data_IF_855947226326
#
_entry.id   IF_855947226326
#
_cell.length_a   1.000
_cell.length_b   1.000
_cell.length_c   1.000
_cell.angle_alpha   90.00
_cell.angle_beta   90.00
_cell.angle_gamma   90.00
#
_symmetry.space_group_name_H-M   'P 1'
#
loop_
_entity.id
_entity.type
_entity.pdbx_description
1 polymer ?
#
# COMPACT_ATOMS: atom_id res chain seq x y z
N UNK A 1 16.36 9.21 26.66
CA UNK A 1 17.75 8.59 27.95
C UNK A 1 16.64 8.93 28.81
N UNK A 2 16.79 7.88 29.45
CA UNK A 2 16.28 7.80 31.14
C UNK A 2 17.05 8.98 32.01
N UNK A 3 16.59 9.69 32.66
CA UNK A 3 16.64 10.79 33.84
C UNK A 3 17.85 9.32 34.60
N UNK A 4 18.96 10.09 35.12
CA UNK A 4 19.55 9.19 36.39
C UNK A 4 18.31 9.25 37.34
N UNK A 5 18.37 8.00 38.27
CA UNK A 5 17.72 8.20 39.29
C UNK A 5 18.64 9.32 40.15
N UNK A 6 17.38 10.29 40.51
CA UNK A 6 17.73 11.47 41.52
C UNK A 6 18.53 11.04 42.96
N UNK A 7 19.21 9.75 43.47
CA UNK A 7 19.63 9.44 44.33
C UNK A 7 21.00 8.90 43.66
N UNK A 8 21.50 8.92 42.59
CA UNK A 8 22.64 9.12 41.93
C UNK A 8 23.19 10.18 41.56
N UNK A 9 22.12 11.10 41.63
CA UNK A 9 22.64 12.69 41.20
C UNK A 9 23.23 13.59 42.23
N UNK A 10 22.61 13.14 43.48
CA UNK A 10 23.46 13.89 44.47
C UNK A 10 24.64 13.27 44.96
N UNK A 11 24.66 11.87 44.94
CA UNK A 11 25.78 10.87 45.21
C UNK A 11 27.18 11.54 44.22
N UNK A 12 26.68 11.81 42.70
CA UNK A 12 27.45 12.60 41.82
C UNK A 12 28.36 13.82 42.53
N UNK A 13 27.05 14.59 42.81
CA UNK A 13 27.75 16.02 42.89
C UNK A 13 28.12 16.49 44.58
N UNK A 14 28.23 15.06 45.18
CA UNK A 14 29.03 15.35 46.31
C UNK A 14 30.60 14.91 46.23
N UNK A 15 30.70 13.68 44.89
CA UNK A 15 32.30 13.71 44.79
C UNK A 15 32.42 14.65 44.10
N UNK A 16 31.65 15.47 42.94
CA UNK A 16 32.22 16.29 42.07
C UNK A 16 32.59 17.62 42.97
N UNK A 17 31.96 18.08 44.09
CA UNK A 17 31.81 18.81 44.91
C UNK A 17 31.08 19.88 44.11
N UNK A 18 30.14 19.83 43.28
CA UNK A 18 29.42 20.73 41.87
C UNK A 18 27.90 20.84 42.90
N UNK A 19 27.33 22.00 42.34
CA UNK A 19 25.43 21.94 42.92
C UNK A 19 25.10 21.50 42.12
N UNK A 20 23.85 20.67 42.56
CA UNK A 20 22.94 19.48 41.48
C UNK A 20 22.35 20.71 40.71
N UNK A 21 21.62 22.02 40.72
CA UNK A 21 21.43 22.74 39.52
C UNK A 21 22.66 23.42 38.29
N UNK A 22 24.07 23.61 39.12
CA UNK A 22 25.25 23.22 38.43
C UNK A 22 25.52 22.03 37.44
N UNK A 23 25.34 20.85 38.13
CA UNK A 23 25.32 19.59 37.12
C UNK A 23 24.26 19.53 36.05
N UNK A 24 22.89 19.47 36.65
CA UNK A 24 22.10 19.75 35.60
C UNK A 24 21.70 21.14 34.58
N UNK A 25 22.12 21.90 34.66
CA UNK A 25 23.04 22.92 33.82
C UNK A 25 23.38 22.60 32.78
N UNK A 26 25.08 21.92 33.28
CA UNK A 26 25.55 21.73 32.34
C UNK A 26 25.42 20.37 31.53
N UNK A 27 24.62 19.50 32.10
CA UNK A 27 24.03 18.12 31.11
C UNK A 27 23.17 18.67 29.77
N UNK A 28 22.09 19.44 30.75
CA UNK A 28 21.23 20.17 29.47
C UNK A 28 22.35 20.99 28.59
N UNK A 29 22.74 21.93 28.38
CA UNK A 29 24.12 22.77 27.71
C UNK A 29 24.76 21.46 27.09
N UNK A 30 24.90 20.66 27.70
CA UNK A 30 25.83 19.12 26.43
C UNK A 30 25.13 18.76 25.56
N UNK A 31 23.67 18.45 25.97
CA UNK A 31 22.61 17.85 25.14
C UNK A 31 22.21 19.06 23.94
N UNK A 32 21.92 20.51 24.31
CA UNK A 32 21.86 21.37 23.41
C UNK A 32 22.60 21.43 22.57
N UNK A 33 23.99 21.42 23.26
CA UNK A 33 24.99 21.33 21.89
C UNK A 33 24.94 20.21 21.06
N UNK A 34 24.78 19.27 21.63
CA UNK A 34 24.93 17.80 20.69
C UNK A 34 23.97 17.90 19.60
N UNK A 35 22.52 18.57 20.67
CA UNK A 35 21.34 18.41 19.33
C UNK A 35 21.71 19.90 18.05
N UNK A 36 22.40 20.29 18.91
CA UNK A 36 22.68 21.97 17.67
C UNK A 36 23.65 20.96 16.27
N UNK A 37 24.49 20.45 16.85
CA UNK A 37 25.65 19.66 16.46
C UNK A 37 24.90 18.77 15.15
N UNK A 38 24.36 17.60 15.49
CA UNK A 38 23.57 16.91 14.47
C UNK A 38 22.38 17.46 13.71
N UNK A 39 21.71 19.00 14.32
CA UNK A 39 20.73 19.63 13.40
C UNK A 39 21.78 19.89 12.01
N UNK A 40 23.18 20.49 12.42
CA UNK A 40 24.15 21.22 11.73
C UNK A 40 24.68 20.38 10.30
N UNK A 41 24.87 19.33 11.08
CA UNK A 41 25.58 18.23 10.29
C UNK A 41 24.37 17.74 9.34
N UNK A 42 23.53 17.52 10.01
CA UNK A 42 21.99 16.91 9.06
C UNK A 42 21.25 17.96 8.16
N UNK A 43 21.58 19.28 8.69
CA UNK A 43 21.63 20.26 7.59
C UNK A 43 22.20 20.58 6.39
N UNK A 44 23.67 20.33 6.51
CA UNK A 44 25.18 20.32 5.76
C UNK A 44 24.69 19.08 4.50
N UNK A 45 24.23 17.52 5.32
CA UNK A 45 24.32 16.31 4.38
C UNK A 45 22.74 16.60 3.52
N UNK A 46 22.15 17.04 3.72
CA UNK A 46 20.90 17.72 3.20
C UNK A 46 21.01 18.43 2.15
N UNK A 47 21.77 19.37 2.03
CA UNK A 47 21.88 20.71 1.30
C UNK A 47 22.90 19.90 0.39
N UNK A 48 24.11 18.99 0.68
CA UNK A 48 25.21 18.24 -0.30
C UNK A 48 23.90 16.96 -1.31
N UNK A 49 23.06 16.99 -0.48
CA UNK A 49 21.99 15.67 -1.20
C UNK A 49 21.43 16.31 -2.54
N UNK A 50 20.72 17.23 -1.84
CA UNK A 50 19.53 18.37 -2.79
C UNK A 50 20.79 18.71 -3.77
N UNK A 51 21.90 19.20 -3.75
CA UNK A 51 22.96 19.84 -4.56
C UNK A 51 22.95 18.80 -5.72
N UNK A 52 23.77 17.65 -5.30
CA UNK A 52 23.66 16.36 -6.19
C UNK A 52 22.92 16.03 -7.01
N UNK A 53 21.66 15.83 -6.39
CA UNK A 53 20.31 15.78 -7.03
C UNK A 53 20.18 16.75 -8.46
N UNK A 54 20.04 18.07 -8.19
CA UNK A 54 19.74 19.38 -8.77
C UNK A 54 20.66 19.44 -10.08
N UNK A 55 21.96 18.79 -9.68
CA UNK A 55 23.11 18.52 -10.83
C UNK A 55 22.66 17.19 -11.59
N UNK A 56 22.28 16.33 -11.47
CA UNK A 56 21.84 15.44 -11.76
C UNK A 56 20.75 15.50 -12.65
N UNK A 57 20.00 16.34 -12.75
CA UNK A 57 18.72 16.12 -13.26
C UNK A 57 18.84 17.48 -14.06
N UNK A 58 19.62 18.76 -13.87
CA UNK A 58 20.25 19.88 -15.00
C UNK A 58 21.49 19.11 -15.98
N UNK A 59 22.11 18.43 -15.80
CA UNK A 59 22.72 17.47 -16.50
C UNK A 59 22.07 16.42 -17.41
N UNK A 60 21.08 15.93 -16.79
CA UNK A 60 20.60 14.74 -17.62
C UNK A 60 19.48 15.75 -18.45
N UNK A 61 18.85 16.73 -18.36
CA UNK A 61 17.73 17.21 -19.21
C UNK A 61 18.42 18.13 -20.30
N UNK A 62 19.89 18.86 -19.82
CA UNK A 62 20.57 19.66 -20.94
C UNK A 62 20.87 18.27 -22.51
N UNK A 63 21.45 17.25 -21.55
CA UNK A 63 22.44 16.24 -22.96
C UNK A 63 20.99 15.91 -23.41
N UNK A 64 19.74 15.48 -22.84
CA UNK A 64 18.29 14.90 -23.50
C UNK A 64 18.45 16.25 -24.25
N UNK A 65 18.09 17.16 -24.09
CA UNK A 65 17.35 18.20 -25.17
C UNK A 65 18.25 18.09 -25.99
N UNK A 66 19.42 18.31 -26.03
CA UNK A 66 20.63 18.62 -27.26
C UNK A 66 20.63 17.38 -27.96
N UNK A 67 20.71 15.98 -27.42
CA UNK A 67 20.36 14.94 -28.38
C UNK A 67 19.34 14.70 -29.02
N UNK A 68 18.07 14.79 -28.72
CA UNK A 68 16.87 14.73 -29.05
C UNK A 68 16.79 16.25 -30.28
N UNK A 69 17.29 17.23 -29.71
CA UNK A 69 17.26 18.19 -30.90
C UNK A 69 18.06 17.75 -32.18
N UNK A 70 19.31 16.91 -32.33
CA UNK A 70 20.36 16.65 -33.01
C UNK A 70 19.60 15.66 -34.05
N UNK A 71 19.44 14.84 -33.10
CA UNK A 71 18.37 13.53 -33.65
C UNK A 71 17.33 13.17 -34.32
N UNK A 72 16.28 14.27 -33.65
CA UNK A 72 14.86 14.17 -34.25
C UNK A 72 14.17 15.59 -34.73
N UNK A 73 15.78 16.59 -34.87
CA UNK A 73 15.07 18.03 -34.90
C UNK A 73 14.05 18.37 -34.18
N UNK A 74 13.29 17.62 -32.85
CA UNK A 74 11.68 18.37 -32.88
C UNK A 74 12.29 17.50 -31.50
N UNK A 75 11.48 18.11 -30.58
CA UNK A 75 11.28 18.23 -28.86
C UNK A 75 10.49 16.77 -28.51
N UNK A 76 10.74 15.50 -29.02
CA UNK A 76 9.82 14.46 -28.80
C UNK A 76 9.96 13.93 -27.60
N UNK A 77 11.06 12.52 -27.68
CA UNK A 77 11.50 11.65 -26.22
C UNK A 77 11.90 12.41 -25.00
N UNK A 78 12.27 13.45 -25.42
CA UNK A 78 12.92 15.20 -24.04
C UNK A 78 11.69 14.89 -23.07
N UNK A 79 10.21 14.91 -23.49
CA UNK A 79 9.25 15.11 -23.24
C UNK A 79 8.92 13.67 -21.89
N UNK A 80 9.29 12.78 -22.22
CA UNK A 80 9.16 11.63 -21.28
C UNK A 80 10.09 11.95 -20.38
N UNK A 81 11.48 12.38 -20.41
CA UNK A 81 12.61 12.33 -19.56
C UNK A 81 12.17 13.54 -18.68
N UNK A 82 11.64 14.45 -19.08
CA UNK A 82 11.21 15.42 -18.35
C UNK A 82 10.13 15.01 -17.38
N UNK A 83 9.04 14.63 -17.81
CA UNK A 83 8.08 13.94 -16.88
C UNK A 83 8.84 12.84 -15.99
N UNK A 84 9.73 12.05 -16.61
CA UNK A 84 10.29 11.25 -15.67
C UNK A 84 11.37 11.60 -14.29
N UNK A 85 11.81 12.72 -14.18
CA UNK A 85 12.91 13.52 -13.63
C UNK A 85 11.49 14.09 -13.05
N UNK A 86 10.36 15.01 -12.93
CA UNK A 86 9.59 15.58 -12.28
C UNK A 86 9.12 14.37 -11.07
N UNK A 87 8.76 12.89 -11.84
CA UNK A 87 8.53 12.01 -10.95
C UNK A 87 9.86 11.74 -9.76
N UNK A 88 10.94 11.38 -10.43
CA UNK A 88 11.81 11.54 -9.50
C UNK A 88 12.53 12.57 -8.35
N UNK A 89 12.11 13.83 -8.49
CA UNK A 89 12.24 15.51 -7.89
C UNK A 89 11.18 14.86 -7.10
N UNK A 90 10.11 14.61 -7.52
CA UNK A 90 9.02 14.37 -6.10
C UNK A 90 9.32 13.55 -4.91
N UNK A 91 10.05 12.44 -5.08
CA UNK A 91 10.40 11.48 -4.05
C UNK A 91 11.55 11.91 -3.51
N UNK A 92 12.95 12.67 -3.97
CA UNK A 92 13.78 13.15 -3.62
C UNK A 92 14.12 14.39 -2.74
N UNK A 93 13.75 15.00 -3.98
CA UNK A 93 13.70 16.70 -3.64
C UNK A 93 12.80 17.33 -3.19
N UNK A 94 11.53 17.25 -3.36
CA UNK A 94 10.26 18.02 -3.29
C UNK A 94 10.13 17.83 -1.77
N UNK A 95 10.36 16.35 -1.01
CA UNK A 95 10.09 16.51 0.40
C UNK A 95 10.85 17.55 1.22
N UNK A 96 11.89 17.61 0.53
CA UNK A 96 13.09 19.40 1.65
C UNK A 96 12.60 20.60 0.87
N UNK A 97 11.78 20.69 0.21
CA UNK A 97 11.33 21.83 -0.33
C UNK A 97 10.06 22.30 0.38
N UNK A 98 9.38 21.39 0.62
CA UNK A 98 7.58 21.89 0.88
C UNK A 98 7.62 21.97 2.34
N UNK A 99 7.29 23.04 2.85
CA UNK A 99 7.22 23.23 4.46
C UNK A 99 5.48 23.83 4.50
N UNK A 100 5.07 22.96 5.45
CA UNK A 100 3.48 23.43 6.63
C UNK A 100 3.00 22.27 6.99
N UNK A 101 1.86 22.74 7.14
CA UNK A 101 1.31 21.96 7.79
C UNK A 101 0.58 20.35 6.50
N UNK A 102 0.36 21.06 4.89
CA UNK A 102 -0.34 20.30 3.86
C UNK A 102 0.65 19.34 3.42
N UNK A 103 2.34 19.12 3.65
CA UNK A 103 3.15 18.86 3.22
C UNK A 103 2.96 17.48 2.39
N UNK A 104 2.49 16.95 3.58
CA UNK A 104 2.34 15.02 2.57
C UNK A 104 1.53 15.24 2.14
N UNK A 105 0.17 15.82 1.67
CA UNK A 105 -0.61 16.04 0.31
C UNK A 105 -0.44 16.56 -0.54
N UNK A 106 0.71 17.65 -0.36
CA UNK A 106 1.27 18.44 -1.86
C UNK A 106 2.33 17.41 -2.02
N UNK A 107 3.48 16.81 -1.82
CA UNK A 107 4.49 16.02 -2.27
C UNK A 107 3.78 14.50 -2.80
N UNK A 108 2.43 14.03 -2.48
CA UNK A 108 1.78 12.83 -2.80
C UNK A 108 1.02 13.46 -4.02
N UNK A 109 0.48 14.60 -4.09
CA UNK A 109 -0.73 14.83 -5.17
C UNK A 109 0.69 15.15 -6.23
N UNK A 110 1.68 16.19 -6.05
CA UNK A 110 2.77 16.17 -6.91
C UNK A 110 3.47 14.89 -7.83
N UNK A 111 3.30 14.14 -7.10
CA UNK A 111 3.40 12.58 -7.14
C UNK A 111 2.83 11.80 -8.55
N UNK A 112 1.85 12.05 -7.78
CA UNK A 112 0.62 11.53 -8.92
C UNK A 112 0.31 11.97 -9.92
N UNK A 113 0.47 13.83 -10.56
CA UNK A 113 0.91 14.43 -11.23
C UNK A 113 1.50 14.13 -11.85
N UNK A 114 2.59 14.41 -11.68
CA UNK A 114 4.02 14.08 -12.41
C UNK A 114 4.00 12.61 -12.65
N UNK A 115 3.68 11.41 -12.40
CA UNK A 115 3.22 9.52 -12.93
C UNK A 115 2.43 10.14 -14.18
N UNK A 116 1.57 10.92 -13.29
CA UNK A 116 0.27 10.86 -14.83
C UNK A 116 0.62 11.42 -16.17
N UNK A 117 1.33 12.10 -15.90
CA UNK A 117 2.14 13.50 -17.15
C UNK A 117 3.29 12.84 -17.73
N UNK A 118 4.14 11.36 -16.94
CA UNK A 118 4.90 10.92 -17.67
C UNK A 118 4.35 9.63 -18.44
N UNK A 119 3.37 8.97 -17.75
CA UNK A 119 2.20 8.17 -18.76
C UNK A 119 1.95 8.68 -20.02
N UNK A 120 1.39 10.01 -19.71
CA UNK A 120 0.57 10.98 -20.91
C UNK A 120 1.25 11.02 -22.08
N UNK A 121 2.69 11.36 -21.64
CA UNK A 121 4.19 11.98 -22.84
C UNK A 121 4.40 10.47 -23.02
N UNK A 122 4.32 9.70 -22.26
CA UNK A 122 4.43 8.36 -23.31
C UNK A 122 3.79 7.36 -24.61
N UNK A 123 2.59 7.92 -24.22
CA UNK A 123 1.46 7.52 -24.64
C UNK A 123 1.32 8.21 -25.58
N UNK A 124 1.47 9.77 -25.59
CA UNK A 124 1.63 10.55 -26.94
C UNK A 124 2.77 10.01 -27.72
N UNK A 125 4.16 9.90 -27.31
CA UNK A 125 5.54 9.52 -28.05
C UNK A 125 5.14 7.89 -29.20
N UNK A 126 4.82 7.02 -28.17
CA UNK A 126 4.38 5.37 -28.54
C UNK A 126 3.22 5.86 -29.93
N UNK A 127 2.28 6.65 -30.01
CA UNK A 127 1.28 6.94 -30.69
C UNK A 127 0.05 6.19 -29.80
N UNK A 128 -0.30 5.94 -28.70
CA UNK A 128 -0.88 4.97 -28.22
C UNK A 128 -2.33 5.96 -27.48
N UNK A 129 -3.35 5.02 -27.39
CA UNK A 129 -4.57 5.49 -27.10
C UNK A 129 -4.77 5.13 -25.60
N UNK A 130 -4.10 4.20 -25.14
CA UNK A 130 -4.05 3.22 -23.66
C UNK A 130 -3.61 4.46 -22.51
N UNK A 131 -3.77 5.72 -22.81
CA UNK A 131 -3.73 6.89 -21.34
C UNK A 131 -4.88 6.73 -20.14
N UNK A 132 -5.72 6.67 -20.68
CA UNK A 132 -6.81 6.71 -20.10
C UNK A 132 -7.14 5.57 -19.36
N UNK A 133 -7.02 4.77 -19.43
CA UNK A 133 -7.15 3.03 -18.45
C UNK A 133 -6.02 2.87 -18.00
N UNK A 134 -4.76 3.69 -17.90
CA UNK A 134 -3.58 3.25 -17.65
C UNK A 134 -4.03 4.75 -16.03
N UNK A 135 -4.42 5.90 -16.37
CA UNK A 135 -4.86 6.80 -15.75
C UNK A 135 -5.74 6.36 -14.28
N UNK A 136 -6.65 5.44 -15.22
CA UNK A 136 -7.48 4.46 -14.31
C UNK A 136 -7.53 4.02 -13.03
N UNK A 137 -6.36 2.77 -13.35
CA UNK A 137 -5.25 1.83 -12.83
C UNK A 137 -5.00 2.79 -12.28
N UNK A 138 -3.89 3.65 -12.29
CA UNK A 138 -3.08 4.76 -11.33
C UNK A 138 -4.02 5.23 -10.16
N UNK A 139 -5.32 5.70 -10.99
CA UNK A 139 -6.16 5.96 -9.57
C UNK A 139 -6.91 4.99 -8.74
N UNK A 140 -6.66 3.87 -9.45
CA UNK A 140 -7.09 2.61 -8.25
C UNK A 140 -6.34 2.26 -7.17
N UNK A 141 -4.80 2.58 -7.86
CA UNK A 141 -3.89 1.98 -7.01
C UNK A 141 -3.06 3.06 -5.71
N UNK A 142 -3.94 4.15 -6.79
CA UNK A 142 -3.32 5.60 -5.79
C UNK A 142 -4.36 5.65 -4.59
N UNK A 143 -5.85 5.68 -5.11
CA UNK A 143 -6.93 5.50 -4.38
C UNK A 143 -6.70 4.33 -3.10
N UNK A 144 -6.46 2.85 -3.35
CA UNK A 144 -5.85 2.15 -2.23
C UNK A 144 -5.09 2.34 -1.06
N UNK A 145 -3.86 3.23 -1.66
CA UNK A 145 -3.03 3.47 -0.56
C UNK A 145 -3.78 4.65 0.55
N UNK A 146 -3.89 5.85 -0.12
CA UNK A 146 -4.15 7.43 0.34
C UNK A 146 -5.47 7.20 0.69
N UNK A 147 -6.18 6.49 0.31
CA UNK A 147 -8.13 6.85 1.16
C UNK A 147 -8.42 6.78 2.60
N UNK A 148 -7.33 5.23 2.96
CA UNK A 148 -7.29 5.00 4.43
C UNK A 148 -6.85 6.00 5.26
N UNK A 149 -5.99 7.15 4.77
CA UNK A 149 -5.37 8.48 5.46
C UNK A 149 -6.18 9.25 4.95
N UNK A 150 -7.19 9.57 3.86
CA UNK A 150 -8.08 10.48 3.88
C UNK A 150 -9.22 10.27 4.35
N UNK A 151 -9.62 9.77 5.10
CA UNK A 151 -10.93 8.47 5.45
C UNK A 151 -10.43 9.16 6.99
N UNK A 152 -9.25 9.02 7.45
CA UNK A 152 -9.11 8.80 8.85
C UNK A 152 -9.17 10.66 9.17
N UNK A 153 -8.68 11.21 8.84
CA UNK A 153 -8.89 12.74 8.50
C UNK A 153 -9.96 13.62 8.63
N UNK A 154 -10.87 12.95 7.48
CA UNK A 154 -12.17 13.63 7.03
C UNK A 154 -13.25 13.39 8.39
N UNK A 155 -13.64 14.95 8.67
CA UNK A 155 -15.10 15.04 9.79
C UNK A 155 -15.92 14.17 9.40
N UNK A 156 -16.14 12.87 9.19
CA UNK A 156 -17.37 12.26 8.92
C UNK A 156 -18.43 12.57 9.61
N UNK A 157 -19.98 12.74 9.51
CA UNK A 157 -21.12 12.81 10.63
C UNK A 157 -21.28 11.64 10.69
N UNK A 158 -22.01 11.81 12.19
CA UNK A 158 -22.09 10.82 13.31
C UNK A 158 -22.13 9.46 13.21
N UNK A 159 -23.21 9.00 12.00
CA UNK A 159 -23.51 7.63 11.57
C UNK A 159 -22.56 6.94 10.54
N UNK A 160 -21.82 7.91 10.27
CA UNK A 160 -20.76 7.40 8.98
C UNK A 160 -19.49 7.07 9.67
N UNK A 161 -19.29 7.82 10.98
CA UNK A 161 -18.02 7.71 11.81
C UNK A 161 -17.70 6.26 12.43
N UNK A 162 -18.50 5.48 12.34
CA UNK A 162 -18.15 4.46 13.00
C UNK A 162 -17.67 3.32 11.77
N UNK A 163 -17.84 3.73 10.45
CA UNK A 163 -18.23 2.52 9.37
C UNK A 163 -17.22 3.41 8.08
N UNK A 164 -16.11 3.73 8.64
CA UNK A 164 -15.48 4.02 7.80
C UNK A 164 -14.65 3.22 7.06
N UNK A 165 -14.53 1.79 7.79
CA UNK A 165 -13.98 0.64 6.90
C UNK A 165 -14.79 0.00 5.46
N UNK A 166 -16.23 -0.19 6.50
CA UNK A 166 -17.13 0.04 4.79
C UNK A 166 -17.00 0.84 4.24
N UNK A 167 -16.99 2.11 4.21
CA UNK A 167 -16.93 3.31 3.50
C UNK A 167 -15.89 2.63 2.04
N UNK A 168 -15.00 2.77 2.63
CA UNK A 168 -13.57 1.99 2.45
C UNK A 168 -13.68 0.95 1.13
N UNK A 169 -14.09 0.06 1.63
CA UNK A 169 -14.01 -1.38 1.02
C UNK A 169 -15.32 -0.85 -0.40
N UNK A 170 -16.52 -0.28 0.02
CA UNK A 170 -17.22 0.46 -0.71
C UNK A 170 -16.48 1.43 -2.10
N UNK A 171 -15.77 2.01 -1.61
CA UNK A 171 -15.02 2.75 -2.64
C UNK A 171 -14.34 2.01 -3.05
N UNK A 172 -13.22 1.45 -2.95
CA UNK A 172 -12.51 0.36 -3.17
C UNK A 172 -13.20 -0.48 -4.69
N UNK A 173 -14.53 -0.82 -3.92
CA UNK A 173 -15.18 -1.97 -5.20
C UNK A 173 -15.93 -1.59 -6.05
N UNK A 174 -16.19 -0.11 -6.06
CA UNK A 174 -16.79 0.88 -7.06
C UNK A 174 -14.95 1.05 -8.14
N UNK A 175 -14.34 1.42 -7.31
CA UNK A 175 -13.05 2.01 -8.41
C UNK A 175 -12.70 0.82 -8.78
N UNK A 176 -12.66 -0.46 -8.34
CA UNK A 176 -12.23 -2.04 -9.24
C UNK A 176 -13.30 -1.68 -10.13
N UNK A 177 -14.64 -1.94 -10.32
CA UNK A 177 -15.11 -2.34 -11.14
C UNK A 177 -15.23 -0.89 -12.23
N UNK A 178 -15.23 -0.03 -12.06
CA UNK A 178 -14.32 1.16 -13.34
C UNK A 178 -13.54 0.87 -13.99
N UNK A 179 -12.44 0.21 -12.91
CA UNK A 179 -11.09 -0.48 -13.51
C UNK A 179 -11.26 -1.80 -14.82
N UNK A 180 -12.15 -2.80 -13.97
CA UNK A 180 -12.65 -3.47 -15.26
C UNK A 180 -13.27 -3.21 -16.27
N UNK A 181 -13.95 -2.33 -15.82
CA UNK A 181 -15.01 -1.59 -17.15
C UNK A 181 -14.10 -1.37 -18.00
N UNK A 182 -13.44 -0.03 -17.89
CA UNK A 182 -12.58 0.53 -18.54
C UNK A 182 -11.58 -0.17 -19.42
N UNK A 183 -11.06 -0.93 -18.60
CA UNK A 183 -9.72 -1.89 -19.51
C UNK A 183 -10.82 -2.94 -20.11
N UNK A 184 -11.59 -3.80 -20.15
CA UNK A 184 -12.13 -4.98 -21.30
C UNK A 184 -12.83 -3.67 -22.21
N UNK A 185 -13.58 -2.73 -21.82
CA UNK A 185 -13.66 -1.39 -22.86
C UNK A 185 -12.47 -1.07 -23.94
N UNK A 186 -11.51 -1.07 -23.34
CA UNK A 186 -10.60 -0.58 -23.62
C UNK A 186 -10.39 -1.57 -25.14
N UNK A 187 -10.01 -2.89 -24.02
CA UNK A 187 -9.74 -4.47 -25.35
C UNK A 187 -10.81 -4.45 -26.15
N UNK A 188 -11.76 -4.06 -26.20
CA UNK A 188 -12.78 -4.75 -27.58
C UNK A 188 -14.12 -5.60 -26.79
N UNK A 189 -13.69 -5.51 -25.63
CA UNK A 189 -15.40 -6.71 -25.02
C UNK A 189 -16.15 -5.75 -24.13
N UNK A 190 -17.23 -4.65 -24.80
CA UNK A 190 -17.81 -4.06 -24.38
C UNK A 190 -19.29 -4.67 -24.20
N UNK A 191 -19.44 -5.57 -24.31
CA UNK A 191 -20.90 -6.15 -24.27
C UNK A 191 -20.94 -7.34 -23.28
N UNK A 192 -19.59 -7.78 -22.71
CA UNK A 192 -19.20 -8.43 -22.08
C UNK A 192 -19.19 -8.00 -20.41
N UNK A 193 -19.14 -6.59 -20.55
CA UNK A 193 -18.62 -6.01 -19.32
C UNK A 193 -19.57 -6.56 -17.95
N UNK A 194 -20.74 -6.32 -18.19
CA UNK A 194 -21.92 -6.65 -17.25
C UNK A 194 -22.45 -8.12 -17.57
N UNK A 195 -22.41 -8.64 -18.43
CA UNK A 195 -22.23 -10.55 -18.47
C UNK A 195 -21.06 -11.26 -17.68
N UNK A 196 -20.10 -10.55 -18.17
CA UNK A 196 -18.80 -11.75 -17.57
C UNK A 196 -18.17 -10.27 -16.64
N UNK A 197 -17.71 -9.36 -17.09
CA UNK A 197 -16.65 -8.39 -16.04
C UNK A 197 -17.08 -8.37 -14.84
N UNK A 198 -18.75 -7.76 -14.82
CA UNK A 198 -19.51 -7.20 -13.41
C UNK A 198 -19.27 -9.10 -12.92
N UNK A 199 -20.04 -9.99 -12.83
CA UNK A 199 -20.27 -10.97 -12.11
C UNK A 199 -18.49 -11.28 -11.65
N UNK A 200 -17.53 -11.71 -12.53
CA UNK A 200 -16.54 -11.73 -11.87
C UNK A 200 -16.02 -10.91 -11.00
N UNK A 201 -15.73 -9.93 -11.12
CA UNK A 201 -15.29 -8.65 -10.31
C UNK A 201 -16.00 -9.18 -8.66
N UNK A 202 -17.28 -8.81 -8.85
CA UNK A 202 -17.74 -9.08 -7.59
C UNK A 202 -17.71 -10.68 -7.09
N UNK A 203 -17.96 -11.69 -7.32
CA UNK A 203 -17.09 -12.56 -6.50
C UNK A 203 -15.74 -12.84 -6.08
N UNK A 204 -14.67 -12.19 -6.81
CA UNK A 204 -13.10 -11.74 -6.56
C UNK A 204 -13.14 -11.22 -5.44
N UNK A 205 -14.40 -9.83 -5.34
CA UNK A 205 -14.27 -9.07 -4.29
C UNK A 205 -14.59 -9.74 -3.29
N UNK A 206 -15.72 -10.44 -3.03
CA UNK A 206 -16.91 -10.85 -2.10
C UNK A 206 -16.03 -11.39 -0.40
N UNK A 207 -14.79 -12.63 -0.64
CA UNK A 207 -14.20 -13.04 0.12
C UNK A 207 -13.81 -12.06 1.31
N UNK A 208 -13.10 -10.88 0.65
CA UNK A 208 -12.79 -9.90 1.42
C UNK A 208 -13.60 -8.67 1.55
N UNK A 209 -15.12 -8.76 1.37
CA UNK A 209 -16.20 -8.08 1.86
C UNK A 209 -16.54 -9.38 3.44
N UNK A 210 -16.58 -10.40 3.43
CA UNK A 210 -16.78 -11.17 4.11
C UNK A 210 -15.56 -11.62 5.38
N UNK A 211 -14.48 -11.26 4.98
CA UNK A 211 -13.06 -10.82 6.42
C UNK A 211 -13.40 -10.05 6.53
N UNK A 212 -14.04 -8.97 6.00
CA UNK A 212 -14.00 -7.20 6.28
C UNK A 212 -15.18 -7.53 7.81
N UNK A 213 -16.17 -7.59 7.33
CA UNK A 213 -17.21 -8.03 8.37
C UNK A 213 -16.92 -8.40 9.65
N UNK A 214 -16.36 -9.63 9.18
CA UNK A 214 -15.86 -10.41 10.58
C UNK A 214 -14.79 -9.76 11.60
N UNK A 215 -13.49 -9.31 11.21
CA UNK A 215 -12.77 -8.32 11.72
C UNK A 215 -13.19 -7.53 12.19
N UNK A 216 -14.35 -6.87 11.41
CA UNK A 216 -14.60 -5.60 12.05
C UNK A 216 -16.11 -5.69 13.26
N UNK A 217 -17.10 -6.37 12.77
CA UNK A 217 -17.97 -6.61 13.07
C UNK A 217 -18.08 -7.76 14.40
N UNK A 218 -17.72 -8.67 14.02
CA UNK A 218 -17.92 -10.09 14.77
C UNK A 218 -17.19 -9.31 16.48
N UNK A 219 -17.84 -9.74 17.20
CA UNK A 219 -17.21 -9.67 18.60
C UNK A 219 -16.70 -11.03 19.56
N UNK A 220 -15.94 -11.10 18.48
CA UNK A 220 -15.03 -12.48 19.24
C UNK A 220 -13.88 -12.91 19.28
N UNK A 221 -12.85 -13.47 19.70
CA UNK A 221 -11.65 -13.25 20.06
C UNK A 221 -10.86 -13.70 18.90
N UNK A 222 -9.82 -13.11 18.76
CA UNK A 222 -8.85 -12.89 17.64
C UNK A 222 -8.41 -14.16 16.86
N UNK A 223 -8.38 -15.16 17.34
CA UNK A 223 -7.93 -16.28 16.94
C UNK A 223 -8.92 -17.06 16.56
N UNK A 224 -10.74 -17.09 17.09
CA UNK A 224 -11.49 -17.48 16.07
C UNK A 224 -11.91 -16.22 14.92
N UNK A 225 -11.58 -15.06 15.02
CA UNK A 225 -11.75 -14.69 13.41
C UNK A 225 -10.73 -14.89 12.44
N UNK A 226 -9.36 -15.15 13.06
CA UNK A 226 -8.18 -15.81 12.24
C UNK A 226 -8.77 -16.98 11.13
N UNK A 227 -9.37 -18.01 12.46
CA UNK A 227 -9.35 -19.39 11.88
C UNK A 227 -10.74 -19.12 10.72
N UNK A 228 -11.65 -18.32 10.84
CA UNK A 228 -13.09 -18.29 10.39
C UNK A 228 -12.12 -17.49 8.92
N UNK A 229 -11.61 -16.07 9.13
CA UNK A 229 -10.48 -15.68 7.88
C UNK A 229 -9.98 -16.83 6.91
N UNK A 230 -9.23 -17.65 7.61
CA UNK A 230 -8.43 -18.72 6.92
C UNK A 230 -9.30 -20.16 6.41
N UNK A 231 -10.35 -19.91 6.84
CA UNK A 231 -11.39 -20.75 6.45
C UNK A 231 -11.93 -20.38 5.05
N UNK A 232 -12.46 -19.16 5.29
CA UNK A 232 -12.95 -18.13 4.26
C UNK A 232 -12.01 -18.62 3.08
N UNK A 233 -10.62 -17.74 3.23
CA UNK A 233 -9.92 -18.06 2.07
C UNK A 233 -9.35 -19.28 1.16
N UNK A 234 -9.62 -20.65 2.46
CA UNK A 234 -9.21 -21.82 1.82
C UNK A 234 -10.60 -22.08 1.49
N UNK A 235 -11.36 -22.36 1.37
CA UNK A 235 -12.74 -22.85 0.68
C UNK A 235 -13.07 -21.95 -0.75
N UNK A 236 -12.87 -20.49 -0.38
CA UNK A 236 -12.60 -19.61 -2.14
C UNK A 236 -11.45 -20.10 -3.07
N UNK A 237 -10.09 -20.43 -2.53
CA UNK A 237 -9.14 -20.50 -3.65
C UNK A 237 -9.32 -21.67 -3.75
N UNK A 238 -10.33 -22.63 -3.71
CA UNK A 238 -10.37 -24.39 -4.02
C UNK A 238 -11.67 -24.20 -5.11
N UNK A 239 -12.51 -23.56 -4.80
CA UNK A 239 -13.82 -23.25 -6.09
C UNK A 239 -13.64 -22.10 -6.96
N UNK A 240 -12.42 -21.13 -6.70
CA UNK A 240 -12.64 -19.93 -7.85
C UNK A 240 -11.89 -20.12 -8.82
N UNK A 241 -11.14 -21.20 -9.51
CA UNK A 241 -11.42 -21.36 -11.01
C UNK A 241 -12.78 -22.14 -11.48
N UNK A 242 -13.20 -22.88 -10.56
CA UNK A 242 -14.59 -23.55 -11.50
C UNK A 242 -15.92 -22.79 -11.77
N UNK A 243 -15.34 -21.62 -10.34
CA UNK A 243 -16.52 -20.59 -10.46
C UNK A 243 -15.92 -19.73 -11.75
N UNK A 244 -14.86 -19.15 -11.90
CA UNK A 244 -14.47 -18.34 -12.96
C UNK A 244 -14.52 -19.08 -14.60
N UNK A 245 -14.44 -20.64 -14.72
CA UNK A 245 -14.52 -21.33 -15.91
C UNK A 245 -16.32 -21.31 -16.22
N UNK A 246 -16.91 -21.50 -14.94
CA UNK A 246 -18.37 -21.36 -15.72
C UNK A 246 -18.87 -19.69 -15.91
N UNK A 247 -18.31 -18.40 -15.48
CA UNK A 247 -18.57 -17.11 -15.51
C UNK A 247 -18.10 -16.90 -17.22
N UNK A 248 -16.68 -17.13 -17.26
CA UNK A 248 -16.15 -16.79 -18.13
C UNK A 248 -16.51 -17.42 -19.70
N UNK A 249 -16.20 -19.59 -19.51
CA UNK A 249 -16.36 -19.84 -20.63
C UNK A 249 -18.14 -20.56 -20.65
N UNK A 250 -18.85 -20.24 -19.77
CA UNK A 250 -19.99 -20.98 -19.24
C UNK A 250 -20.17 -21.93 -19.56
N UNK A 251 -19.09 -22.75 -19.00
CA UNK A 251 -18.74 -24.74 -18.09
C UNK A 251 -19.70 -24.85 -17.39
N UNK A 252 -20.13 -25.99 -17.14
CA UNK A 252 -20.51 -26.45 -16.20
C UNK A 252 -19.77 -26.79 -15.40
N UNK A 253 -20.05 -26.21 -13.73
CA UNK A 253 -19.10 -26.19 -12.82
C UNK A 253 -19.03 -27.37 -12.17
N UNK A 254 -17.69 -27.41 -12.19
CA UNK A 254 -16.70 -28.73 -12.19
C UNK A 254 -15.60 -28.50 -11.31
N UNK A 255 -15.23 -29.49 -10.40
CA UNK A 255 -13.92 -29.31 -9.87
C UNK A 255 -13.06 -29.65 -10.84
N UNK A 256 -11.43 -28.82 -10.70
CA UNK A 256 -10.38 -29.58 -11.25
C UNK A 256 -10.23 -30.64 -10.91
N UNK A 257 -9.43 -31.71 -11.82
CA UNK A 257 -9.16 -33.31 -11.44
C UNK A 257 -8.12 -33.58 -10.45
N UNK A 258 -8.34 -34.68 -9.29
CA UNK A 258 -7.46 -34.50 -8.45
C UNK A 258 -6.85 -35.83 -8.37
N UNK A 259 -5.29 -35.99 -8.30
CA UNK A 259 -4.72 -37.25 -7.85
C UNK A 259 -3.37 -36.50 -7.47
N UNK A 260 -3.37 -36.86 -6.29
CA UNK A 260 -1.84 -36.63 -5.54
C UNK A 260 -0.67 -37.40 -6.19
N UNK A 261 -0.83 -39.08 -6.34
CA UNK A 261 -0.11 -39.44 -6.85
C UNK A 261 0.60 -39.03 -8.21
N UNK A 262 0.23 -38.27 -8.99
CA UNK A 262 0.46 -37.85 -10.66
C UNK A 262 0.64 -36.31 -10.89
N UNK A 263 1.73 -35.81 -11.10
CA UNK A 263 2.16 -34.62 -11.21
C UNK A 263 2.11 -33.85 -12.54
N UNK A 264 1.45 -33.96 -13.74
CA UNK A 264 1.30 -33.50 -14.77
C UNK A 264 -0.06 -32.50 -15.05
N UNK A 265 0.58 -31.97 -16.17
CA UNK A 265 -0.41 -30.51 -16.58
C UNK A 265 -1.49 -30.43 -16.34
N UNK A 266 -2.51 -31.81 -16.17
CA UNK A 266 -3.93 -31.92 -16.23
C UNK A 266 -4.07 -31.86 -14.81
N UNK A 267 -3.52 -32.72 -14.11
CA UNK A 267 -4.19 -33.03 -12.35
C UNK A 267 -3.17 -31.55 -11.41
N UNK A 268 -2.46 -30.76 -11.91
CA UNK A 268 -1.30 -30.01 -11.35
C UNK A 268 -1.85 -28.64 -10.53
N UNK A 269 -3.22 -28.27 -11.44
CA UNK A 269 -4.08 -27.34 -10.82
C UNK A 269 -4.85 -27.67 -9.51
N UNK A 270 -5.20 -29.10 -9.78
CA UNK A 270 -6.35 -29.48 -8.71
C UNK A 270 -5.51 -29.77 -7.48
N UNK A 271 -4.41 -30.92 -7.68
CA UNK A 271 -3.55 -31.07 -6.91
C UNK A 271 -2.96 -29.69 -5.76
N UNK A 272 -2.38 -28.77 -6.61
CA UNK A 272 -1.84 -27.45 -5.51
C UNK A 272 -3.02 -27.06 -4.89
N UNK A 273 -4.22 -26.79 -5.23
CA UNK A 273 -5.02 -26.05 -4.61
C UNK A 273 -5.75 -27.06 -3.18
N UNK A 274 -5.65 -28.48 -4.01
CA UNK A 274 -6.12 -29.49 -2.79
C UNK A 274 -4.98 -29.17 -1.16
N UNK A 275 -3.61 -28.95 -1.63
CA UNK A 275 -2.68 -28.49 -0.84
C UNK A 275 -3.17 -27.11 0.16
N UNK A 276 -3.13 -26.59 -0.66
CA UNK A 276 -3.68 -24.96 -0.09
C UNK A 276 -4.44 -25.42 0.89
N UNK A 277 -5.97 -25.66 0.39
CA UNK A 277 -7.16 -25.85 0.87
C UNK A 277 -6.75 -26.32 2.32
N UNK A 278 -5.89 -27.60 2.06
CA UNK A 278 -5.49 -28.61 3.36
C UNK A 278 -4.45 -27.83 4.70
N UNK A 279 -3.66 -27.03 3.78
CA UNK A 279 -2.73 -26.26 4.82
C UNK A 279 -3.80 -25.24 5.61
N UNK A 280 -4.66 -24.60 4.83
CA UNK A 280 -5.71 -23.79 5.54
C UNK A 280 -6.37 -24.15 6.66
N UNK A 281 -7.32 -25.10 6.05
CA UNK A 281 -7.91 -25.65 6.98
C UNK A 281 -7.18 -26.45 8.38
N UNK A 282 -6.14 -26.86 8.43
CA UNK A 282 -5.32 -27.25 9.18
C UNK A 282 -4.82 -26.53 9.65
N UNK A 283 -4.70 -24.91 9.44
CA UNK A 283 -4.58 -23.90 10.44
C UNK A 283 -5.47 -23.46 11.22
N UNK A 284 -6.64 -23.04 10.38
CA UNK A 284 -7.85 -22.84 10.78
C UNK A 284 -8.45 -23.51 11.69
N UNK A 285 -8.57 -25.13 11.91
CA UNK A 285 -8.53 -26.08 13.08
C UNK A 285 -7.82 -25.66 13.99
N UNK A 286 -6.43 -25.76 13.87
CA UNK A 286 -5.35 -25.22 15.12
C UNK A 286 -5.84 -23.68 16.12
N UNK A 287 -6.21 -22.70 15.10
CA UNK A 287 -6.41 -21.63 16.08
C UNK A 287 -7.65 -21.67 16.12
N UNK A 288 -8.97 -22.74 16.38
CA UNK A 288 -9.81 -22.80 17.01
C UNK A 288 -9.67 -23.70 17.70
N UNK A 289 -8.94 -24.18 17.76
CA UNK A 289 -8.88 -24.91 19.21
C UNK A 289 -7.98 -23.85 20.26
N UNK A 290 -6.95 -23.33 20.18
CA UNK A 290 -6.16 -22.35 20.64
C UNK A 290 -6.93 -21.14 21.21
N UNK A 291 -8.03 -20.77 20.35
CA UNK A 291 -9.13 -19.69 20.66
C UNK A 291 -9.67 -20.54 21.86
N UNK A 292 -10.49 -21.85 21.96
CA UNK A 292 -11.11 -22.47 22.75
C UNK A 292 -10.14 -22.40 24.08
N UNK A 293 -9.16 -22.51 24.19
CA UNK A 293 -8.43 -22.68 25.16
C UNK A 293 -7.93 -21.33 26.27
N UNK A 294 -8.19 -20.61 25.20
CA UNK A 294 -7.96 -19.50 25.78
C UNK A 294 -9.07 -18.74 26.95
N UNK A 295 -10.34 -19.00 25.82
CA UNK A 295 -11.73 -18.75 26.46
C UNK A 295 -12.12 -19.51 27.59
N UNK A 296 -11.62 -20.96 27.59
CA UNK A 296 -11.51 -21.59 28.84
C UNK A 296 -10.40 -20.71 30.26
N UNK A 297 -9.31 -20.78 29.86
CA UNK A 297 -8.41 -20.29 31.28
C UNK A 297 -8.72 -18.73 31.10
N UNK A 298 -9.85 -17.94 30.36
CA UNK A 298 -10.53 -16.24 31.01
C UNK A 298 -11.10 -16.88 31.82
N UNK A 299 -11.88 -17.75 31.45
CA UNK A 299 -13.11 -17.97 32.47
C UNK A 299 -12.93 -18.98 33.88
N UNK A 300 -11.83 -19.56 33.39
CA UNK A 300 -11.33 -19.99 35.40
C UNK A 300 -10.11 -18.71 36.13
N UNK A 301 -10.08 -17.42 35.33
CA UNK A 301 -9.52 -16.57 36.06
C UNK A 301 -10.55 -15.90 36.38
N UNK A 302 -11.78 -15.87 36.40
CA UNK A 302 -12.65 -14.91 37.11
C UNK A 302 -13.54 -15.79 38.08
#
# INVERSE_FOLDING_TARGET
MSYPDISLVSSLCEILEVSEHELITCSEDFQQRETERQAKYFRRLMKTYSVFFYICYAVSLFVCMIVNLILEQQLSWFFIVLSGEMVAFTITSLPNLVKGENKQWIILGSFYISLNLLLLTSCIYTGGDWFFVTAVCLFFGFAFVVLPFLLRDLPLPSPFYQHKTVIYFTIMTILLLILVGTTMFYSGYRTEIISIGLPVTLVCVFPFWLMMFIIRYLHINSLWKTAICLFIIGVFSFGMNSVLMMLIHHQSFAFSPINLRVWNEYYLDGNIKVIIVSVFLSLSIALTIGGISLEIKKKSNI
#
